data_IF_205663609428
#
_entry.id   IF_205663609428
#
_cell.length_a   1.000
_cell.length_b   1.000
_cell.length_c   1.000
_cell.angle_alpha   90.00
_cell.angle_beta   90.00
_cell.angle_gamma   90.00
#
_symmetry.space_group_name_H-M   'P 1'
#
loop_
_entity.id
_entity.type
_entity.pdbx_description
1 polymer ?
#
# COMPACT_ATOMS: atom_id res chain seq x y z
N UNK A 1 5.03 4.35 -43.58
CA UNK A 1 5.32 5.62 -42.95
C UNK A 1 4.41 5.32 -41.39
N UNK A 2 4.90 5.22 -40.63
CA UNK A 2 4.43 4.96 -39.04
C UNK A 2 3.44 5.51 -38.68
N UNK A 3 2.14 4.67 -38.82
CA UNK A 3 0.92 5.23 -37.88
C UNK A 3 0.91 5.57 -36.86
N UNK A 4 0.03 6.64 -36.42
CA UNK A 4 0.14 6.84 -35.19
C UNK A 4 -1.70 7.17 -34.49
N UNK A 5 -1.87 6.49 -33.27
CA UNK A 5 -2.82 6.86 -32.12
C UNK A 5 -2.37 8.24 -31.00
N UNK A 6 -3.20 8.79 -31.38
CA UNK A 6 -3.35 10.02 -30.06
C UNK A 6 -4.20 9.51 -29.13
N UNK A 7 -3.51 8.83 -27.66
CA UNK A 7 -4.30 8.65 -27.19
C UNK A 7 -5.12 9.50 -26.11
N UNK A 8 -4.11 11.09 -25.98
CA UNK A 8 -4.64 11.77 -24.95
C UNK A 8 -3.37 11.72 -24.03
N UNK A 9 -3.34 13.21 -23.51
CA UNK A 9 -2.26 13.70 -22.36
C UNK A 9 -2.86 12.74 -21.02
N UNK A 10 -3.68 11.86 -20.60
CA UNK A 10 -4.77 11.78 -19.31
C UNK A 10 -6.06 11.25 -19.68
N UNK A 11 -6.49 10.55 -18.65
CA UNK A 11 -7.60 9.67 -18.68
C UNK A 11 -8.82 10.89 -18.91
N UNK A 12 -9.69 10.33 -19.68
CA UNK A 12 -10.59 11.66 -20.31
C UNK A 12 -11.68 12.62 -19.68
N UNK A 13 -11.67 11.79 -18.67
CA UNK A 13 -12.73 12.57 -16.90
C UNK A 13 -11.47 12.71 -15.96
N UNK A 14 -10.57 12.43 -16.03
CA UNK A 14 -9.25 12.99 -15.12
C UNK A 14 -9.06 14.87 -15.09
N UNK A 15 -8.70 15.66 -14.01
CA UNK A 15 -8.43 16.64 -14.43
C UNK A 15 -6.91 16.44 -14.67
N UNK A 16 -6.03 17.31 -15.55
CA UNK A 16 -4.69 16.98 -15.80
C UNK A 16 -4.43 18.83 -16.13
N UNK A 17 -2.76 18.52 -16.27
CA UNK A 17 -1.96 19.67 -16.61
C UNK A 17 -2.72 21.13 -17.92
N UNK A 18 -3.01 22.15 -17.13
CA UNK A 18 -3.39 23.10 -18.09
C UNK A 18 -2.15 23.96 -18.49
N UNK A 19 -1.86 23.96 -20.05
CA UNK A 19 -1.02 24.88 -20.44
C UNK A 19 -1.16 26.23 -20.12
N UNK A 20 -0.39 27.43 -19.90
CA UNK A 20 -0.42 28.89 -19.51
C UNK A 20 -1.04 28.56 -18.17
N UNK A 21 -1.65 27.43 -17.59
CA UNK A 21 -2.29 27.67 -16.19
C UNK A 21 -1.97 26.88 -14.80
N UNK A 22 -1.08 26.17 -14.83
CA UNK A 22 0.16 24.87 -14.39
C UNK A 22 0.93 25.59 -14.28
N UNK A 23 1.41 26.11 -12.77
CA UNK A 23 2.67 26.57 -12.36
C UNK A 23 4.05 25.90 -13.42
N UNK A 24 3.78 24.92 -12.78
CA UNK A 24 4.86 23.64 -13.28
C UNK A 24 5.13 22.99 -14.70
N UNK A 25 4.18 23.22 -15.57
CA UNK A 25 3.32 22.34 -16.24
C UNK A 25 4.41 21.62 -16.99
N UNK A 26 5.59 21.99 -17.37
CA UNK A 26 6.55 20.89 -18.53
C UNK A 26 6.49 19.78 -17.83
N UNK A 27 6.81 20.06 -16.41
CA UNK A 27 7.05 18.90 -15.12
C UNK A 27 5.96 17.61 -15.11
N UNK A 28 4.96 18.70 -15.22
CA UNK A 28 3.87 17.90 -14.25
C UNK A 28 3.07 16.89 -15.71
N UNK A 29 2.72 17.57 -17.18
CA UNK A 29 2.61 17.00 -18.12
C UNK A 29 3.40 16.25 -18.57
N UNK A 30 5.02 16.04 -18.53
CA UNK A 30 5.77 14.87 -18.66
C UNK A 30 5.31 13.82 -17.83
N UNK A 31 4.62 13.88 -16.84
CA UNK A 31 5.15 12.89 -15.51
C UNK A 31 3.35 12.29 -15.47
N UNK A 32 2.27 12.70 -16.14
CA UNK A 32 0.88 12.62 -16.29
C UNK A 32 1.10 11.53 -17.70
N UNK A 33 1.51 12.53 -18.75
CA UNK A 33 1.71 11.04 -19.79
C UNK A 33 2.33 9.72 -19.45
N UNK A 34 3.95 9.75 -18.88
CA UNK A 34 4.29 8.48 -18.30
C UNK A 34 3.29 7.72 -17.69
N UNK A 35 2.82 8.55 -16.69
CA UNK A 35 1.74 7.51 -15.79
C UNK A 35 0.81 6.90 -16.47
N UNK A 36 -0.05 7.59 -17.47
CA UNK A 36 -1.20 7.61 -18.51
C UNK A 36 -0.66 6.44 -19.38
N UNK A 37 0.44 6.29 -20.00
CA UNK A 37 1.62 5.18 -20.31
C UNK A 37 1.30 3.69 -19.50
N UNK A 38 1.86 3.94 -17.99
CA UNK A 38 1.93 2.88 -17.14
C UNK A 38 0.24 2.32 -16.75
N UNK A 39 -0.10 3.23 -17.10
CA UNK A 39 -2.17 2.90 -16.45
C UNK A 39 -2.32 2.09 -17.80
N UNK A 40 -2.46 3.02 -19.09
CA UNK A 40 -3.05 1.86 -20.38
C UNK A 40 -2.46 0.37 -20.53
N UNK A 41 -1.15 0.51 -19.75
CA UNK A 41 0.08 -0.64 -19.59
C UNK A 41 -0.46 -1.68 -18.86
N UNK A 42 -0.83 -0.79 -17.50
CA UNK A 42 -1.80 -1.67 -16.30
C UNK A 42 -3.05 -2.75 -17.19
N UNK A 43 -3.67 -1.78 -17.62
CA UNK A 43 -4.82 -2.21 -18.53
C UNK A 43 -4.82 -3.41 -19.69
N UNK A 44 -4.11 -2.86 -20.29
CA UNK A 44 -4.03 -4.13 -21.42
C UNK A 44 -2.74 -4.74 -21.94
N UNK A 45 -1.68 -4.51 -20.92
CA UNK A 45 -0.12 -5.21 -21.16
C UNK A 45 0.92 -4.21 -21.91
N UNK A 46 2.07 -4.93 -22.16
CA UNK A 46 2.79 -4.34 -22.59
C UNK A 46 2.32 -3.96 -24.18
N UNK A 47 3.16 -3.10 -25.16
CA UNK A 47 2.99 -3.05 -26.68
C UNK A 47 3.25 -4.44 -27.16
N UNK A 48 3.20 -5.31 -28.40
CA UNK A 48 3.70 -6.44 -28.63
C UNK A 48 4.76 -5.75 -29.90
N UNK A 49 5.57 -6.65 -30.22
CA UNK A 49 6.83 -5.69 -31.19
C UNK A 49 5.86 -5.78 -32.74
N UNK A 50 6.71 -4.37 -33.25
CA UNK A 50 5.69 -3.51 -34.19
C UNK A 50 4.92 -2.54 -33.89
N UNK A 51 4.98 -2.09 -32.57
CA UNK A 51 4.59 -0.72 -32.19
C UNK A 51 4.96 -0.45 -30.76
N UNK A 52 4.77 0.72 -30.02
CA UNK A 52 5.33 1.25 -29.18
C UNK A 52 4.59 2.83 -28.72
N UNK A 53 4.58 2.78 -27.34
CA UNK A 53 3.99 3.95 -26.88
C UNK A 53 5.12 5.38 -27.28
N UNK A 54 5.28 6.67 -27.43
CA UNK A 54 5.54 7.70 -27.14
C UNK A 54 5.33 8.71 -26.91
N UNK A 55 5.56 9.89 -26.29
CA UNK A 55 5.08 11.04 -26.32
C UNK A 55 4.91 12.18 -26.70
N UNK A 56 4.34 12.35 -27.56
CA UNK A 56 4.58 13.37 -28.49
C UNK A 56 4.62 14.55 -28.14
N UNK A 57 5.08 15.71 -28.58
CA UNK A 57 5.06 17.06 -28.37
C UNK A 57 4.00 17.81 -29.63
N UNK A 58 3.08 18.31 -28.76
CA UNK A 58 2.27 19.59 -29.71
C UNK A 58 2.66 20.77 -29.34
N UNK A 59 2.75 21.63 -30.64
CA UNK A 59 3.42 22.79 -30.49
C UNK A 59 1.98 23.78 -30.35
N UNK A 60 1.89 24.51 -29.32
CA UNK A 60 0.57 26.12 -29.27
C UNK A 60 1.26 26.65 -29.03
N UNK A 61 0.66 28.33 -29.03
CA UNK A 61 1.21 29.56 -29.09
C UNK A 61 1.53 30.22 -27.18
N UNK A 62 1.03 29.13 -26.59
CA UNK A 62 1.52 28.80 -25.46
C UNK A 62 2.26 28.08 -24.64
N UNK A 63 3.01 27.81 -25.53
CA UNK A 63 3.78 26.11 -25.07
C UNK A 63 3.73 25.06 -25.95
N UNK A 64 4.67 24.17 -25.27
CA UNK A 64 4.41 22.68 -25.83
C UNK A 64 4.01 21.82 -25.01
N UNK A 65 2.97 20.87 -25.17
CA UNK A 65 2.02 19.96 -24.49
C UNK A 65 2.65 18.75 -24.88
N UNK A 66 2.42 17.92 -24.81
CA UNK A 66 2.37 16.19 -24.47
C UNK A 66 1.27 15.55 -24.43
N UNK A 67 0.98 14.34 -25.30
CA UNK A 67 0.28 13.66 -25.30
C UNK A 67 0.78 12.22 -25.63
N UNK A 68 0.29 11.26 -25.30
CA UNK A 68 0.52 9.79 -24.97
C UNK A 68 0.20 9.21 -26.83
N UNK A 69 0.27 8.84 -27.58
CA UNK A 69 0.33 7.76 -28.35
C UNK A 69 0.76 6.74 -28.56
N UNK A 70 0.42 5.58 -29.64
CA UNK A 70 0.83 4.63 -30.26
C UNK A 70 1.28 4.71 -31.46
N UNK A 71 2.37 4.38 -31.68
CA UNK A 71 3.50 4.78 -32.40
C UNK A 71 3.22 3.12 -33.46
N UNK A 72 2.68 3.12 -34.79
CA UNK A 72 2.17 1.31 -35.02
C UNK A 72 3.30 1.25 -36.49
N UNK A 73 4.65 0.75 -36.38
CA UNK A 73 5.22 -0.40 -37.87
C UNK A 73 4.53 -1.31 -38.28
N UNK A 74 4.01 -1.72 -37.95
CA UNK A 74 3.53 -3.35 -39.07
C UNK A 74 1.97 -3.14 -38.32
N UNK A 75 1.25 -2.59 -39.10
CA UNK A 75 -0.17 -2.64 -39.29
C UNK A 75 -1.04 -3.75 -39.55
N UNK A 76 0.18 -4.58 -40.65
CA UNK A 76 -0.25 -5.82 -41.12
C UNK A 76 -0.46 -6.93 -39.99
N UNK A 77 0.06 -6.77 -38.99
CA UNK A 77 0.29 -8.03 -37.41
C UNK A 77 -0.62 -7.84 -36.51
N UNK A 78 -1.35 -9.14 -36.62
CA UNK A 78 -2.63 -9.32 -36.12
C UNK A 78 -3.01 -8.61 -34.50
N UNK A 79 -1.67 -9.09 -33.44
CA UNK A 79 -1.35 -8.49 -32.90
C UNK A 79 -1.54 -6.86 -32.62
N UNK A 80 -0.28 -6.60 -33.68
CA UNK A 80 -0.36 -4.87 -33.52
C UNK A 80 -1.82 -4.16 -33.67
N UNK A 81 -2.56 -5.45 -34.43
CA UNK A 81 -3.66 -4.49 -34.89
C UNK A 81 -4.89 -4.22 -33.53
N UNK A 82 -4.68 -5.98 -32.56
CA UNK A 82 -5.63 -5.94 -32.00
C UNK A 82 -5.26 -4.71 -30.53
N UNK A 83 -3.97 -4.60 -30.46
CA UNK A 83 -3.03 -4.17 -29.12
C UNK A 83 -3.69 -2.48 -29.53
N UNK A 84 -3.67 -2.05 -30.71
CA UNK A 84 -3.89 -0.88 -31.70
C UNK A 84 -5.38 -0.58 -31.48
N UNK A 85 -6.26 -1.15 -31.46
CA UNK A 85 -7.74 -1.18 -31.06
C UNK A 85 -7.90 -1.27 -29.59
N UNK A 86 -7.16 -1.58 -28.75
CA UNK A 86 -7.49 -2.04 -27.43
C UNK A 86 -7.28 -0.20 -26.89
N UNK A 87 -6.38 0.18 -26.37
CA UNK A 87 -6.06 1.18 -26.40
C UNK A 87 -6.24 2.57 -27.27
N UNK A 88 -7.18 2.20 -28.17
CA UNK A 88 -7.37 3.74 -29.12
C UNK A 88 -8.31 4.19 -28.37
N UNK A 89 -9.03 4.16 -27.41
CA UNK A 89 -10.05 4.94 -26.88
C UNK A 89 -9.57 5.73 -25.57
N UNK A 90 -8.02 5.02 -25.23
CA UNK A 90 -7.58 5.69 -23.81
C UNK A 90 -8.47 4.93 -22.66
N UNK A 91 -8.44 5.51 -21.27
CA UNK A 91 -8.82 5.11 -20.24
C UNK A 91 -9.81 6.38 -19.89
N UNK A 92 -10.93 5.83 -19.15
CA UNK A 92 -11.93 7.10 -18.68
C UNK A 92 -11.64 7.88 -17.31
N UNK A 93 -11.03 7.04 -16.44
CA UNK A 93 -10.68 7.34 -15.10
C UNK A 93 -9.47 6.47 -14.75
N UNK A 94 -8.49 7.39 -13.75
CA UNK A 94 -7.47 6.50 -13.45
C UNK A 94 -7.45 5.23 -12.22
N UNK A 95 -8.55 5.04 -12.29
CA UNK A 95 -9.44 3.91 -11.11
C UNK A 95 -9.45 2.85 -12.08
N UNK A 96 -9.80 2.90 -13.16
CA UNK A 96 -9.81 1.76 -13.85
C UNK A 96 -8.79 0.78 -14.20
N UNK A 97 -7.47 1.27 -14.55
CA UNK A 97 -5.92 0.36 -13.55
C UNK A 97 -5.98 0.79 -12.62
N UNK A 98 -6.37 1.15 -11.54
CA UNK A 98 -6.18 0.60 -10.51
C UNK A 98 -4.94 1.81 -9.25
N UNK A 99 -4.90 3.32 -10.40
CA UNK A 99 -4.31 4.39 -10.09
C UNK A 99 -5.47 5.32 -9.71
N UNK A 100 -4.76 6.43 -8.24
CA UNK A 100 -4.88 7.31 -7.63
C UNK A 100 -4.85 8.20 -9.00
N UNK A 101 -5.56 9.47 -8.95
CA UNK A 101 -5.49 10.74 -9.58
C UNK A 101 -3.85 11.31 -9.14
N UNK A 102 -2.97 11.21 -9.81
CA UNK A 102 -1.35 11.15 -9.24
C UNK A 102 -1.05 12.86 -9.28
N UNK A 103 -2.48 13.44 -9.58
CA UNK A 103 -1.98 15.28 -8.98
C UNK A 103 -3.13 15.46 -9.11
N UNK A 104 -3.16 16.78 -7.66
CA UNK A 104 -4.23 17.25 -7.52
C UNK A 104 -3.98 19.01 -8.32
N UNK A 105 -5.24 19.52 -8.57
CA UNK A 105 -4.70 20.84 -9.10
C UNK A 105 -5.75 21.71 -8.29
N UNK A 106 -5.48 22.72 -7.54
CA UNK A 106 -5.56 23.68 -6.53
C UNK A 106 -6.44 24.99 -7.81
N UNK A 107 -7.51 25.69 -7.14
CA UNK A 107 -8.15 26.30 -7.66
C UNK A 107 -7.47 27.40 -7.80
N UNK A 108 -6.74 28.29 -8.92
CA UNK A 108 -5.95 29.49 -9.02
C UNK A 108 -4.63 28.84 -9.76
N UNK A 109 -4.27 27.59 -10.37
CA UNK A 109 -3.18 26.88 -10.92
C UNK A 109 -1.73 26.63 -10.13
N UNK A 110 -2.36 26.10 -8.95
CA UNK A 110 -0.93 25.47 -7.99
C UNK A 110 -1.74 24.15 -8.71
N UNK A 111 -0.43 22.99 -8.06
CA UNK A 111 -0.57 21.53 -8.43
C UNK A 111 0.27 20.58 -7.28
N UNK A 112 -0.37 19.73 -7.00
CA UNK A 112 0.25 19.04 -5.57
C UNK A 112 0.48 17.44 -6.48
N UNK A 113 1.58 17.22 -6.40
CA UNK A 113 1.55 15.87 -6.85
C UNK A 113 1.09 14.86 -5.30
N UNK A 114 0.45 13.40 -5.87
CA UNK A 114 -0.02 12.74 -4.78
C UNK A 114 0.65 11.41 -4.83
N UNK A 115 1.74 11.02 -3.96
CA UNK A 115 2.89 10.46 -4.22
C UNK A 115 4.03 11.19 -4.77
N UNK A 116 5.16 10.85 -4.03
CA UNK A 116 6.50 11.74 -4.44
C UNK A 116 7.58 11.97 -5.55
N UNK A 117 7.22 10.71 -5.89
CA UNK A 117 7.80 10.38 -7.59
C UNK A 117 6.91 9.13 -8.60
N UNK A 118 7.29 9.15 -9.80
CA UNK A 118 6.47 8.04 -10.29
C UNK A 118 6.74 7.23 -9.91
N UNK A 119 7.83 6.01 -9.26
CA UNK A 119 8.03 4.99 -8.39
C UNK A 119 7.04 4.81 -7.63
N UNK A 120 6.53 5.66 -6.60
CA UNK A 120 6.00 5.70 -5.51
C UNK A 120 4.29 5.54 -6.17
N UNK A 121 3.96 6.17 -7.48
CA UNK A 121 2.70 6.02 -7.65
C UNK A 121 2.56 5.15 -8.61
N UNK A 122 3.53 4.28 -8.94
CA UNK A 122 3.41 2.41 -9.24
C UNK A 122 3.16 1.84 -8.46
N UNK A 123 4.48 1.88 -7.27
CA UNK A 123 3.92 1.20 -6.05
C UNK A 123 2.27 1.31 -5.78
N UNK A 124 2.41 2.36 -5.37
CA UNK A 124 0.96 3.00 -4.70
C UNK A 124 -0.45 1.65 -5.75
N UNK A 125 0.11 2.14 -7.23
CA UNK A 125 -0.82 1.34 -8.03
C UNK A 125 -1.04 -0.44 -7.65
N UNK A 126 0.56 -1.20 -7.77
CA UNK A 126 0.85 -2.26 -7.03
C UNK A 126 0.23 -2.78 -5.91
N UNK A 127 -0.23 -2.03 -4.93
CA UNK A 127 -0.66 -2.12 -3.43
C UNK A 127 -2.31 -2.40 -4.06
N UNK A 128 -2.74 -1.22 -4.54
CA UNK A 128 -4.00 -1.18 -4.34
C UNK A 128 -4.78 -2.50 -5.16
N UNK A 129 -3.57 -2.99 -6.60
CA UNK A 129 -4.35 -4.37 -7.33
C UNK A 129 -3.51 -5.66 -6.38
N UNK A 130 -2.90 -5.55 -5.71
CA UNK A 130 -2.11 -6.61 -4.73
C UNK A 130 -3.74 -8.09 -4.42
N UNK A 131 -3.07 -9.42 -4.94
CA UNK A 131 -3.85 -10.21 -4.26
C UNK A 131 -3.69 -10.14 -2.55
N UNK A 132 -4.81 -10.88 -1.57
CA UNK A 132 -4.31 -11.33 -0.10
C UNK A 132 -3.45 -12.09 -0.31
N UNK A 133 -3.53 -12.25 1.12
CA UNK A 133 -2.55 -13.06 2.04
C UNK A 133 -2.98 -14.69 1.29
N UNK A 134 -3.67 -15.32 0.88
CA UNK A 134 -3.96 -16.19 0.51
C UNK A 134 -4.02 -16.28 -0.84
N UNK A 135 -3.56 -15.27 -1.69
CA UNK A 135 -3.24 -14.91 -3.66
C UNK A 135 -4.92 -15.12 -4.21
N UNK A 136 -5.71 -14.28 -2.79
CA UNK A 136 -6.71 -14.28 -3.98
C UNK A 136 -6.82 -12.97 -4.00
N UNK A 137 -7.30 -12.37 -5.20
CA UNK A 137 -7.43 -11.07 -6.01
C UNK A 137 -8.96 -10.67 -5.33
N UNK A 138 -9.34 -10.01 -4.31
CA UNK A 138 -10.42 -9.06 -4.02
C UNK A 138 -11.58 -8.29 -5.39
N UNK A 139 -10.84 -8.25 -6.71
CA UNK A 139 -11.57 -8.12 -7.92
C UNK A 139 -10.97 -8.99 -8.47
N UNK A 140 -11.32 -9.90 -9.66
CA UNK A 140 -10.92 -10.44 -10.66
C UNK A 140 -10.04 -9.54 -11.54
N UNK A 141 -10.39 -8.55 -11.95
CA UNK A 141 -9.54 -7.59 -12.98
C UNK A 141 -8.00 -7.11 -12.22
N UNK A 142 -8.42 -7.27 -10.72
CA UNK A 142 -7.06 -7.00 -10.44
C UNK A 142 -5.75 -7.70 -10.96
N UNK A 143 -6.10 -8.72 -11.33
CA UNK A 143 -5.03 -10.01 -11.44
C UNK A 143 -4.59 -9.64 -12.79
N UNK A 144 -5.67 -9.10 -13.45
CA UNK A 144 -4.82 -8.69 -14.90
C UNK A 144 -4.07 -7.49 -14.40
N UNK A 145 -4.61 -6.22 -13.89
CA UNK A 145 -3.69 -5.05 -13.70
C UNK A 145 -2.39 -5.57 -12.96
N UNK A 146 -2.47 -6.11 -12.05
CA UNK A 146 -1.10 -6.45 -10.91
C UNK A 146 -0.09 -7.70 -11.99
N UNK A 147 -0.54 -8.22 -12.40
CA UNK A 147 0.40 -9.19 -13.73
C UNK A 147 1.04 -8.04 -14.42
N UNK A 148 0.21 -7.31 -15.41
CA UNK A 148 0.80 -6.28 -16.20
C UNK A 148 1.79 -5.34 -15.30
N UNK A 149 1.59 -5.13 -14.66
CA UNK A 149 2.56 -4.43 -13.86
C UNK A 149 3.72 -4.85 -13.08
N UNK A 150 3.77 -5.71 -12.71
CA UNK A 150 5.02 -6.74 -12.32
C UNK A 150 5.31 -6.22 -13.50
N UNK A 151 5.06 -7.29 -14.39
CA UNK A 151 5.69 -7.43 -16.08
C UNK A 151 6.46 -5.97 -16.72
N UNK A 152 5.76 -5.16 -16.33
CA UNK A 152 6.56 -3.99 -17.31
C UNK A 152 7.36 -3.18 -16.09
N UNK A 153 7.01 -3.55 -14.62
CA UNK A 153 7.94 -2.53 -13.99
C UNK A 153 8.78 -3.79 -12.81
N UNK A 154 9.14 -5.17 -13.17
CA UNK A 154 9.81 -5.87 -12.01
C UNK A 154 10.49 -5.39 -11.53
N UNK A 155 11.76 -3.82 -11.13
CA UNK A 155 12.56 -3.91 -10.11
C UNK A 155 11.41 -3.11 -9.09
N UNK A 156 10.93 -2.57 -9.38
CA UNK A 156 9.52 -1.88 -8.47
C UNK A 156 8.98 -3.07 -7.71
N UNK A 157 8.45 -3.72 -8.73
CA UNK A 157 7.61 -5.37 -7.85
C UNK A 157 8.92 -6.26 -7.10
N UNK A 158 9.91 -6.18 -7.05
CA UNK A 158 11.09 -6.61 -6.80
C UNK A 158 11.06 -6.20 -5.42
N UNK A 159 11.14 -4.78 -5.25
CA UNK A 159 11.41 -3.72 -4.10
C UNK A 159 10.36 -3.91 -2.99
N UNK A 160 9.07 -4.27 -3.79
CA UNK A 160 7.96 -4.26 -3.07
C UNK A 160 7.97 -5.68 -2.22
N UNK A 161 7.65 -6.81 -3.13
CA UNK A 161 7.93 -8.24 -2.39
C UNK A 161 9.57 -7.87 -1.38
N UNK A 162 10.50 -7.47 -1.35
CA UNK A 162 11.26 -7.34 -0.10
C UNK A 162 10.61 -6.23 0.74
N UNK A 163 9.45 -5.61 0.43
CA UNK A 163 8.94 -4.79 1.00
C UNK A 163 7.47 -5.41 1.53
N UNK A 164 7.04 -6.36 1.33
CA UNK A 164 5.93 -7.45 1.88
C UNK A 164 5.75 -6.50 3.53
N UNK A 165 4.70 -5.64 3.91
CA UNK A 165 4.71 -5.38 5.49
C UNK A 165 4.40 -7.29 6.04
N UNK A 166 3.61 -7.84 5.83
CA UNK A 166 3.82 -9.01 6.47
C UNK A 166 4.98 -9.86 6.87
N UNK A 167 6.53 -9.75 5.83
CA UNK A 167 7.42 -10.61 5.70
C UNK A 167 8.10 -9.45 7.01
N UNK A 168 8.28 -8.20 6.46
CA UNK A 168 8.95 -7.38 7.29
C UNK A 168 8.70 -7.34 9.07
N UNK A 169 7.48 -7.12 8.95
CA UNK A 169 6.96 -6.85 10.62
C UNK A 169 6.95 -8.38 11.31
N UNK A 170 6.83 -9.58 10.14
CA UNK A 170 7.51 -11.22 11.13
C UNK A 170 8.63 -10.65 11.44
N UNK A 171 9.29 -10.42 10.23
CA UNK A 171 11.28 -9.96 10.91
C UNK A 171 11.64 -9.25 12.17
N UNK A 172 11.00 -7.85 12.17
CA UNK A 172 11.12 -6.66 13.09
C UNK A 172 10.44 -7.82 14.21
N UNK A 173 9.11 -7.94 14.27
CA UNK A 173 8.61 -8.93 15.73
C UNK A 173 9.50 -10.08 16.32
N UNK A 174 9.99 -10.89 15.09
CA UNK A 174 11.49 -11.62 15.52
C UNK A 174 12.45 -11.19 16.30
N UNK A 175 13.08 -10.20 15.54
CA UNK A 175 14.06 -9.33 16.33
C UNK A 175 13.48 -8.43 17.92
N UNK A 176 12.37 -7.96 18.26
CA UNK A 176 12.10 -7.32 19.06
C UNK A 176 11.55 -8.73 20.15
N UNK A 177 11.62 -9.69 19.66
CA UNK A 177 11.30 -10.89 20.78
C UNK A 177 12.46 -11.28 21.15
N UNK A 178 12.94 -11.41 20.58
CA UNK A 178 14.86 -11.78 21.29
C UNK A 178 15.49 -10.89 22.73
N UNK A 179 14.72 -9.53 23.14
CA UNK A 179 15.55 -8.82 24.01
C UNK A 179 14.40 -9.05 25.13
N UNK A 180 13.40 -9.30 24.37
CA UNK A 180 12.25 -9.89 26.02
C UNK A 180 12.15 -10.81 26.13
N UNK A 181 12.77 -11.98 25.57
CA UNK A 181 12.92 -12.73 26.32
C UNK A 181 13.74 -13.28 26.93
N UNK A 182 14.44 -13.04 26.93
CA UNK A 182 16.46 -12.23 27.62
C UNK A 182 15.29 -12.10 28.65
N UNK A 183 15.16 -10.71 29.15
CA UNK A 183 13.91 -9.90 30.16
C UNK A 183 13.20 -10.95 31.03
N UNK A 184 12.28 -11.88 30.25
CA UNK A 184 11.47 -12.06 30.74
C UNK A 184 11.99 -13.97 31.52
N UNK A 185 13.17 -14.38 31.01
CA UNK A 185 14.30 -15.59 31.31
C UNK A 185 14.98 -14.67 32.54
N UNK A 186 15.69 -13.67 32.92
CA UNK A 186 16.41 -13.20 34.03
C UNK A 186 15.34 -12.55 34.98
N UNK A 187 14.32 -12.15 34.89
CA UNK A 187 13.02 -12.04 35.77
C UNK A 187 12.51 -13.15 36.41
N UNK A 188 12.52 -14.38 35.89
CA UNK A 188 11.82 -15.28 36.39
C UNK A 188 10.54 -15.50 35.24
N UNK A 189 10.65 -14.92 34.40
CA UNK A 189 8.71 -14.73 34.39
C UNK A 189 8.84 -15.82 33.15
N UNK A 190 7.63 -16.29 33.52
CA UNK A 190 7.68 -17.51 32.23
C UNK A 190 6.57 -17.37 31.13
N UNK A 191 5.56 -16.65 31.39
CA UNK A 191 4.64 -15.84 30.20
C UNK A 191 4.09 -14.83 30.81
N UNK A 192 3.70 -13.53 29.92
CA UNK A 192 3.09 -12.54 29.69
C UNK A 192 1.69 -12.10 28.82
N UNK A 193 0.91 -11.58 29.05
CA UNK A 193 -0.22 -11.62 28.08
C UNK A 193 -0.50 -9.89 28.16
N UNK A 194 -0.53 -9.75 26.97
CA UNK A 194 -0.64 -7.83 26.67
C UNK A 194 -2.21 -8.17 26.31
N UNK A 195 -2.77 -7.92 26.70
CA UNK A 195 -4.56 -7.54 26.40
C UNK A 195 -4.80 -6.04 25.86
N UNK A 196 -5.77 -5.71 24.24
CA UNK A 196 -6.16 -4.40 24.03
C UNK A 196 -7.06 -4.58 23.33
N UNK A 197 -7.93 -3.57 23.95
CA UNK A 197 -9.29 -2.94 22.89
C UNK A 197 -9.42 -1.93 22.95
N UNK A 198 -9.82 -1.92 22.02
CA UNK A 198 -10.01 -0.34 21.10
C UNK A 198 -10.96 -0.21 19.68
N UNK A 199 -11.23 1.23 19.42
CA UNK A 199 -12.60 1.56 18.49
C UNK A 199 -12.58 3.20 18.36
N UNK A 200 -12.70 2.82 17.11
CA UNK A 200 -13.03 4.63 16.62
C UNK A 200 -11.89 5.32 17.14
N UNK A 201 -12.29 6.52 17.35
CA UNK A 201 -11.04 7.50 17.55
C UNK A 201 -10.86 7.27 19.30
N UNK A 202 -11.01 6.23 20.36
CA UNK A 202 -10.73 5.75 21.56
C UNK A 202 -9.83 4.89 21.57
N UNK A 203 -8.71 4.59 22.07
CA UNK A 203 -8.33 4.01 22.78
C UNK A 203 -7.49 2.65 22.56
N UNK A 204 -6.31 3.25 22.89
CA UNK A 204 -4.99 1.73 23.17
C UNK A 204 -4.97 1.41 24.47
N UNK A 205 -5.69 0.33 25.11
CA UNK A 205 -5.42 -0.04 26.70
C UNK A 205 -5.10 -1.16 26.50
N UNK A 206 -3.67 -1.03 27.05
CA UNK A 206 -2.66 -2.32 27.26
C UNK A 206 -2.53 -2.65 28.56
N UNK A 207 -3.28 -3.92 29.20
CA UNK A 207 -3.49 -4.16 30.33
C UNK A 207 -1.99 -5.87 30.55
N UNK A 208 -1.68 -5.61 31.39
CA UNK A 208 -0.18 -6.52 30.99
C UNK A 208 -0.74 -7.50 32.54
N UNK A 209 -0.56 -8.67 32.02
CA UNK A 209 -0.43 -10.09 33.42
C UNK A 209 1.14 -10.61 32.96
N UNK A 210 1.85 -10.66 33.94
CA UNK A 210 2.95 -11.52 33.86
C UNK A 210 2.66 -12.51 34.72
N UNK A 211 3.02 -13.81 34.40
CA UNK A 211 3.48 -14.82 35.31
C UNK A 211 4.84 -15.81 35.53
N UNK A 212 5.51 -15.94 36.83
CA UNK A 212 6.74 -16.97 36.92
C UNK A 212 6.18 -18.01 36.19
N UNK A 213 7.37 -18.66 35.77
CA UNK A 213 7.51 -20.33 35.75
C UNK A 213 6.64 -21.40 36.53
N UNK A 214 6.42 -20.96 37.50
CA UNK A 214 5.40 -21.51 38.61
C UNK A 214 3.86 -21.49 38.37
N UNK A 215 3.39 -21.08 37.27
CA UNK A 215 2.21 -19.85 37.17
C UNK A 215 1.84 -18.93 38.09
N UNK A 216 2.38 -18.42 39.03
CA UNK A 216 2.10 -17.46 39.95
C UNK A 216 2.16 -16.22 39.11
N UNK A 217 1.69 -14.88 39.83
CA UNK A 217 1.12 -13.82 38.98
C UNK A 217 2.88 -13.06 39.65
N UNK A 218 3.09 -12.12 38.80
CA UNK A 218 4.85 -11.85 38.80
C UNK A 218 4.60 -10.16 38.45
N UNK A 219 5.27 -9.31 39.05
CA UNK A 219 5.40 -8.09 38.45
C UNK A 219 6.83 -7.50 37.04
N UNK A 220 6.26 -6.80 36.47
CA UNK A 220 6.83 -6.62 35.21
C UNK A 220 7.99 -6.01 35.93
N UNK A 221 9.25 -6.48 35.26
CA UNK A 221 11.01 -5.48 35.43
C UNK A 221 11.02 -4.52 35.11
N UNK A 222 11.19 -3.08 36.08
CA UNK A 222 11.12 -1.83 35.60
C UNK A 222 12.99 -1.78 34.68
N UNK A 223 12.83 -2.48 34.04
CA UNK A 223 14.32 -2.27 33.56
C UNK A 223 14.55 -1.49 32.07
N UNK A 224 15.31 -1.39 31.10
CA UNK A 224 15.53 -0.83 29.35
C UNK A 224 15.65 -2.33 28.77
N UNK A 225 14.33 -1.82 27.71
CA UNK A 225 14.73 -3.05 26.59
C UNK A 225 14.74 -1.91 24.93
N UNK A 226 15.56 -2.91 24.37
CA UNK A 226 15.39 -2.73 23.23
C UNK A 226 14.62 -3.07 22.44
N UNK A 227 13.72 -2.03 21.67
CA UNK A 227 12.58 -2.17 20.96
C UNK A 227 12.56 -2.41 19.12
N UNK A 228 12.15 -3.11 18.50
CA UNK A 228 12.21 -2.67 17.44
C UNK A 228 11.07 -3.00 16.88
N UNK A 229 10.59 -1.31 15.56
CA UNK A 229 9.10 -1.29 15.19
C UNK A 229 9.75 -1.23 13.45
N UNK A 230 8.32 -0.97 12.88
CA UNK A 230 8.78 -0.69 11.22
C UNK A 230 8.05 1.05 11.55
N UNK A 231 8.97 1.75 10.41
CA UNK A 231 8.53 2.77 9.95
C UNK A 231 7.44 2.48 9.24
N UNK A 232 6.50 3.39 8.65
CA UNK A 232 5.52 3.40 7.08
C UNK A 232 5.97 2.99 6.13
N UNK A 233 7.43 3.13 5.76
CA UNK A 233 8.28 2.79 4.62
C UNK A 233 8.42 1.61 5.02
N UNK A 234 8.58 0.10 6.30
CA UNK A 234 8.94 -1.10 5.92
C UNK A 234 10.43 -0.68 6.26
N UNK A 235 10.99 0.42 7.16
CA UNK A 235 12.57 0.25 7.61
C UNK A 235 12.12 0.18 8.94
N UNK A 236 13.46 -1.07 9.61
CA UNK A 236 13.18 -1.00 10.79
C UNK A 236 14.15 -0.03 11.49
N UNK A 237 13.22 0.28 12.54
CA UNK A 237 13.62 1.41 13.69
C UNK A 237 13.65 0.48 14.86
N UNK A 238 15.22 1.23 16.18
CA UNK A 238 15.45 0.54 17.29
C UNK A 238 15.55 1.60 17.86
N UNK A 239 15.29 1.46 19.09
CA UNK A 239 15.56 2.13 20.04
C UNK A 239 15.56 1.65 21.16
N UNK A 240 16.14 2.43 22.48
CA UNK A 240 15.75 1.83 23.99
C UNK A 240 14.88 2.09 24.68
N UNK A 241 13.54 1.31 25.43
CA UNK A 241 12.63 2.21 25.67
C UNK A 241 12.43 1.30 27.17
N UNK A 242 11.47 1.39 27.77
CA UNK A 242 11.04 0.91 28.91
C UNK A 242 10.67 -0.50 28.47
N UNK A 243 11.34 -1.45 29.77
CA UNK A 243 10.13 -3.03 29.50
C UNK A 243 8.71 -3.35 28.75
N UNK A 244 7.89 -2.51 29.48
CA UNK A 244 6.58 -2.05 29.22
C UNK A 244 6.18 -1.84 27.87
N UNK A 245 7.12 -0.59 28.04
CA UNK A 245 7.23 0.25 26.02
C UNK A 245 7.04 -0.81 25.18
N UNK A 246 8.39 -1.39 25.01
CA UNK A 246 8.86 -2.58 24.19
C UNK A 246 7.68 -3.63 24.42
N UNK A 247 7.04 -3.83 25.19
CA UNK A 247 5.77 -4.78 25.06
C UNK A 247 4.84 -4.58 24.52
N UNK A 248 4.58 -2.85 24.77
CA UNK A 248 3.43 -1.82 24.11
C UNK A 248 3.70 -2.43 22.68
N UNK A 249 4.94 -2.10 22.12
CA UNK A 249 5.54 -1.39 21.07
C UNK A 249 4.95 -3.05 20.03
N UNK A 250 5.71 -4.02 20.68
CA UNK A 250 5.43 -5.35 20.24
C UNK A 250 4.55 -5.76 19.83
N UNK A 251 3.65 -5.54 20.83
CA UNK A 251 1.50 -5.45 20.56
C UNK A 251 1.34 -5.06 19.04
N UNK A 252 1.42 -3.62 19.36
CA UNK A 252 1.24 -3.00 18.24
C UNK A 252 1.53 -3.02 17.02
N UNK A 253 3.25 -3.83 17.01
CA UNK A 253 3.66 -4.29 15.71
C UNK A 253 2.85 -5.12 15.35
N UNK A 254 2.21 -5.92 16.11
CA UNK A 254 1.84 -7.65 16.01
C UNK A 254 0.44 -7.19 15.10
N UNK A 255 -0.15 -6.17 15.94
CA UNK A 255 -1.83 -6.00 15.44
C UNK A 255 -1.92 -5.42 13.58
N UNK A 256 -0.41 -4.29 13.77
CA UNK A 256 -0.34 -3.97 12.33
C UNK A 256 0.10 -5.04 11.61
N UNK A 257 0.97 -5.92 11.86
CA UNK A 257 1.44 -6.86 11.12
C UNK A 257 -0.11 -7.73 10.55
N UNK A 258 -0.95 -7.98 11.21
CA UNK A 258 -1.56 -9.21 10.92
C UNK A 258 -3.10 -8.33 10.87
N UNK A 259 -3.66 -7.42 11.25
CA UNK A 259 -4.71 -6.87 11.60
C UNK A 259 -4.85 -5.29 11.21
N UNK A 260 -4.18 -5.16 10.32
CA UNK A 260 -3.97 -3.32 10.03
C UNK A 260 -5.61 -3.06 9.69
N UNK A 261 -5.45 -1.64 10.93
CA UNK A 261 -7.25 -1.20 10.88
C UNK A 261 -7.95 -1.96 11.52
N UNK A 262 -7.26 -2.60 12.27
CA UNK A 262 -8.41 -3.26 13.29
C UNK A 262 -9.23 -2.24 14.18
N UNK A 263 -8.61 -1.19 14.24
CA UNK A 263 -9.22 -0.07 15.32
C UNK A 263 -10.42 0.44 14.62
N UNK A 264 -10.39 0.83 13.48
CA UNK A 264 -11.38 1.41 12.39
C UNK A 264 -13.06 0.86 12.98
N UNK A 265 -14.01 1.42 12.79
CA UNK A 265 -15.54 1.61 13.03
C UNK A 265 -15.96 1.35 14.29
N UNK A 266 -16.22 -0.55 14.96
CA UNK A 266 -16.59 -1.16 16.11
C UNK A 266 -15.64 -1.28 16.66
N UNK A 267 -14.47 -1.34 16.08
CA UNK A 267 -12.97 -1.70 16.49
C UNK A 267 -12.99 -3.18 16.67
N UNK A 268 -11.93 -3.90 17.92
CA UNK A 268 -11.33 -5.07 17.86
C UNK A 268 -10.82 -5.52 19.55
N UNK A 269 -10.98 -6.15 19.55
CA UNK A 269 -10.10 -6.55 21.01
C UNK A 269 -9.48 -8.06 21.12
N UNK A 270 -8.78 -8.78 22.05
CA UNK A 270 -7.35 -9.62 22.16
C UNK A 270 -6.50 -9.39 22.75
N UNK A 271 -5.98 -10.48 22.48
CA UNK A 271 -4.44 -10.98 23.46
C UNK A 271 -3.36 -11.10 22.92
N UNK A 272 -2.35 -10.84 23.01
CA UNK A 272 -0.86 -11.22 22.85
C UNK A 272 -0.57 -11.67 24.11
N UNK A 273 -0.09 -12.37 23.90
CA UNK A 273 0.64 -13.93 24.43
C UNK A 273 1.89 -14.42 23.80
N UNK A 274 3.37 -14.39 25.26
CA UNK A 274 4.50 -14.59 24.71
C UNK A 274 4.82 -15.53 26.02
N UNK A 275 5.43 -16.35 25.00
CA UNK A 275 6.17 -17.89 26.13
C UNK A 275 7.24 -17.53 26.55
N UNK A 276 7.98 -17.89 27.52
CA UNK A 276 9.43 -17.83 27.44
C UNK A 276 9.72 -18.77 27.43
N UNK A 277 9.15 -20.16 27.10
CA UNK A 277 10.02 -21.64 27.49
C UNK A 277 9.84 -22.17 26.52
N UNK A 278 8.98 -22.05 25.44
CA UNK A 278 8.50 -22.22 23.93
C UNK A 278 9.35 -21.05 23.08
N UNK A 279 9.53 -19.73 23.18
CA UNK A 279 9.81 -18.60 22.76
C UNK A 279 9.09 -18.31 21.49
N UNK A 280 7.72 -19.03 21.70
CA UNK A 280 6.43 -18.52 20.79
C UNK A 280 5.48 -17.13 21.44
N UNK A 281 5.75 -16.80 20.04
CA UNK A 281 4.13 -15.47 20.46
C UNK A 281 2.96 -15.65 19.58
N UNK A 282 1.96 -15.59 20.19
CA UNK A 282 0.51 -15.69 19.73
C UNK A 282 -0.38 -14.26 19.66
N UNK A 283 -1.12 -14.40 18.72
CA UNK A 283 -2.05 -13.00 18.90
C UNK A 283 -3.52 -13.78 18.57
N UNK A 284 -4.06 -13.69 19.41
CA UNK A 284 -6.07 -13.95 19.51
C UNK A 284 -6.63 -12.62 19.72
N UNK A 285 -7.48 -12.72 18.01
CA UNK A 285 -7.78 -11.24 17.74
C UNK A 285 -9.37 -11.44 17.77
N UNK A 286 -10.32 -10.53 17.54
CA UNK A 286 -11.59 -10.62 17.97
C UNK A 286 -12.11 -9.19 16.94
N UNK A 287 -13.22 -9.21 15.91
CA UNK A 287 -13.35 -8.34 15.31
C UNK A 287 -14.96 -7.57 16.23
N UNK A 288 -15.20 -6.61 16.54
CA UNK A 288 -16.34 -6.30 16.77
C UNK A 288 -17.40 -5.94 15.43
N UNK A 289 -18.76 -6.93 15.31
CA UNK A 289 -19.36 -6.37 14.16
C UNK A 289 -21.00 -5.85 14.88
N UNK A 290 -21.59 -4.28 14.36
CA UNK A 290 -22.77 -4.44 14.95
C UNK A 290 -23.90 -4.51 13.73
N UNK A 291 -24.70 -5.15 13.67
CA UNK A 291 -26.07 -5.58 13.21
C UNK A 291 -27.50 -4.85 13.76
N UNK A 292 -28.23 -3.56 12.74
CA UNK A 292 -29.12 -3.16 13.18
C UNK A 292 -30.06 -3.62 11.99
N UNK A 293 -31.87 -3.57 12.33
CA UNK A 293 -32.92 -3.61 11.62
C UNK A 293 -33.73 -2.49 12.35
N UNK A 294 -34.06 -1.31 11.44
CA UNK A 294 -34.47 -0.43 11.30
C UNK A 294 -35.87 -0.35 11.21
N UNK A 295 -37.11 0.00 12.12
CA UNK A 295 -38.31 0.14 11.27
C UNK A 295 -39.21 0.99 11.83
N UNK A 296 -39.66 1.80 10.88
CA UNK A 296 -39.92 3.13 11.10
C UNK A 296 -42.02 3.26 11.22
N UNK A 297 -42.24 2.98 12.27
CA UNK A 297 -44.04 3.50 12.37
C UNK A 297 -44.20 4.44 12.55
N UNK A 298 -45.50 5.43 11.56
CA UNK A 298 -46.33 6.42 12.19
C UNK A 298 -46.92 6.21 12.98
N UNK A 299 -47.62 7.05 14.01
CA UNK A 299 -48.34 6.93 15.10
C UNK A 299 -49.47 7.89 14.64
#
# INVERSE_FOLDING_TARGET
MPRHIDIGGAPAHAECAQLGQTENFDSVNRLEVRLYEAAITARVGLPPDGCAFEARENRHDFGVYRTLALRIDDEADLAVAAYAAAVAEGLGYWTEAGFAPPIQYALGGGSTTFGRSFDDIIRGAMMTTRPSEDGKFPIPEFATLHGNLKQAFPAIAATLELCDPGAQARQALARAKAPILAIMAEAGIGHIAIDYDGGGDEGQVHEFQATNVAGEAAELPTVDCESVTLSYRGETISEIVSFQDALDAFASTALEALHDGWENGEGAYGTVEIDARTGEATLTHNIRVITADTSVSSL
#
